data_IF_732937473062
#
_entry.id   IF_732937473062
#
_cell.length_a   1.000
_cell.length_b   1.000
_cell.length_c   1.000
_cell.angle_alpha   90.00
_cell.angle_beta   90.00
_cell.angle_gamma   90.00
#
_symmetry.space_group_name_H-M   'P 1'
#
loop_
_entity.id
_entity.type
_entity.pdbx_description
1 polymer ?
#
# COMPACT_ATOMS: atom_id res chain seq x y z
N UNK A 1 -39.97 7.61 4.66
CA UNK A 1 -38.43 8.38 4.40
C UNK A 1 -36.90 7.26 4.50
N UNK A 2 -36.04 6.82 3.93
CA UNK A 2 -35.37 6.02 3.84
C UNK A 2 -33.97 6.63 4.77
N UNK A 3 -33.60 5.92 5.49
CA UNK A 3 -32.52 6.40 6.97
C UNK A 3 -31.12 6.12 5.88
N UNK A 4 -30.56 7.46 5.92
CA UNK A 4 -29.26 6.99 5.17
C UNK A 4 -28.29 6.86 6.03
N UNK A 5 -27.52 5.77 5.41
CA UNK A 5 -26.26 5.18 6.14
C UNK A 5 -25.49 6.08 6.94
N UNK A 6 -25.35 5.92 7.86
CA UNK A 6 -24.48 6.83 9.20
C UNK A 6 -23.11 5.82 9.18
N UNK A 7 -22.02 5.85 8.31
CA UNK A 7 -21.15 4.53 8.74
C UNK A 7 -20.41 4.98 10.45
N UNK A 8 -20.29 3.96 11.36
CA UNK A 8 -19.76 3.92 12.69
C UNK A 8 -18.16 4.80 12.68
N UNK A 9 -17.86 6.02 12.17
CA UNK A 9 -16.66 7.29 12.23
C UNK A 9 -15.96 6.39 13.01
N UNK A 10 -16.57 6.44 14.98
CA UNK A 10 -15.56 6.22 15.50
C UNK A 10 -14.98 4.63 15.86
N UNK A 11 -15.78 4.06 15.68
CA UNK A 11 -15.04 2.41 15.75
C UNK A 11 -14.42 2.14 15.08
N UNK A 12 -14.60 2.62 13.77
CA UNK A 12 -13.42 2.79 12.21
C UNK A 12 -12.32 3.45 12.39
N UNK A 13 -11.90 4.35 13.37
CA UNK A 13 -10.82 5.56 13.74
C UNK A 13 -10.43 3.95 14.81
N UNK A 14 -10.93 3.96 15.72
CA UNK A 14 -10.31 3.27 17.03
C UNK A 14 -9.45 1.42 16.21
N UNK A 15 -10.78 1.08 15.38
CA UNK A 15 -10.02 0.07 15.06
C UNK A 15 -8.91 0.04 13.80
N UNK A 16 -9.19 1.45 13.13
CA UNK A 16 -7.45 1.80 12.28
C UNK A 16 -6.02 2.26 13.05
N UNK A 17 -6.54 1.34 14.37
CA UNK A 17 -5.82 1.97 15.74
C UNK A 17 -4.77 0.82 16.09
N UNK A 18 -5.78 -0.41 16.39
CA UNK A 18 -5.22 -1.66 16.78
C UNK A 18 -3.80 -2.11 15.84
N UNK A 19 -3.10 -3.19 16.70
CA UNK A 19 -2.06 -3.57 16.88
C UNK A 19 -2.17 -4.37 15.24
N UNK A 20 -2.78 -5.43 15.21
CA UNK A 20 -3.25 -6.31 13.90
C UNK A 20 -3.62 -5.51 12.71
N UNK A 21 -4.34 -4.41 12.53
CA UNK A 21 -4.35 -3.66 11.58
C UNK A 21 -2.98 -2.62 10.91
N UNK A 22 -2.13 -2.68 12.28
CA UNK A 22 -1.13 -2.22 11.94
C UNK A 22 -0.31 -3.60 10.45
N UNK A 23 0.00 -4.62 11.75
CA UNK A 23 0.44 -5.67 10.91
C UNK A 23 -0.18 -5.53 9.25
N UNK A 24 -1.56 -5.95 9.39
CA UNK A 24 -1.79 -6.05 8.06
C UNK A 24 -1.91 -5.04 6.50
N UNK A 25 -2.04 -3.20 7.53
CA UNK A 25 -1.17 -2.70 6.86
C UNK A 25 0.00 -2.54 6.00
N UNK A 26 0.85 -3.17 7.17
CA UNK A 26 2.23 -3.48 6.52
C UNK A 26 2.28 -4.73 5.47
N UNK A 27 1.70 -6.13 5.86
CA UNK A 27 1.68 -7.01 4.73
C UNK A 27 1.01 -6.56 3.91
N UNK A 28 -0.03 -6.38 3.69
CA UNK A 28 -0.55 -5.60 2.08
C UNK A 28 0.89 -4.82 1.45
N UNK A 29 0.80 -3.61 1.73
CA UNK A 29 2.34 -3.02 1.51
C UNK A 29 3.28 -3.39 0.92
N UNK A 30 3.86 -4.66 1.92
CA UNK A 30 4.96 -5.81 1.10
C UNK A 30 4.49 -6.42 0.66
N UNK A 31 2.93 -7.03 0.31
CA UNK A 31 2.92 -7.77 -1.20
C UNK A 31 2.81 -6.84 -2.12
N UNK A 32 2.29 -5.74 -1.99
CA UNK A 32 1.88 -4.68 -3.43
C UNK A 32 3.69 -4.19 -4.02
N UNK A 33 4.63 -4.48 -2.99
CA UNK A 33 5.85 -3.39 -3.53
C UNK A 33 6.53 -5.24 -3.97
N UNK A 34 6.17 -6.42 -3.24
CA UNK A 34 6.94 -7.57 -4.47
C UNK A 34 6.37 -7.92 -5.55
N UNK A 35 4.92 -7.61 -5.70
CA UNK A 35 4.41 -7.94 -6.65
C UNK A 35 5.01 -6.89 -7.72
N UNK A 36 5.08 -5.84 -7.37
CA UNK A 36 5.67 -4.57 -8.12
C UNK A 36 7.37 -4.98 -8.93
N UNK A 37 7.76 -5.60 -7.90
CA UNK A 37 9.20 -5.82 -8.21
C UNK A 37 9.43 -7.56 -8.54
N UNK A 38 8.43 -8.02 -8.90
CA UNK A 38 8.44 -9.47 -9.76
C UNK A 38 9.38 -8.94 -10.89
N UNK A 39 10.08 -9.71 -11.24
CA UNK A 39 11.02 -9.67 -12.51
C UNK A 39 12.61 -9.09 -12.83
N UNK A 40 12.92 -8.02 -13.19
CA UNK A 40 14.27 -7.27 -13.36
C UNK A 40 14.08 -6.27 -12.60
N UNK A 41 12.94 -6.00 -12.05
CA UNK A 41 12.70 -4.88 -10.99
C UNK A 41 12.83 -4.97 -9.53
N UNK A 42 13.86 -6.15 -9.10
CA UNK A 42 13.61 -6.67 -7.68
C UNK A 42 14.89 -5.72 -6.83
N UNK A 43 13.63 -5.24 -5.84
CA UNK A 43 14.52 -4.34 -5.17
C UNK A 43 14.09 -2.37 -5.58
N UNK A 44 13.30 -2.16 -6.39
CA UNK A 44 13.05 -1.09 -6.76
C UNK A 44 12.16 -0.63 -5.68
N UNK A 45 10.87 -1.04 -5.34
CA UNK A 45 9.78 -0.62 -4.40
C UNK A 45 10.16 -0.96 -2.89
N UNK A 46 10.38 0.10 -2.17
CA UNK A 46 10.46 0.14 -0.81
C UNK A 46 9.25 0.73 -0.19
N UNK A 47 9.19 -0.04 1.35
CA UNK A 47 7.32 0.25 1.78
C UNK A 47 7.94 0.98 3.34
N UNK A 48 7.33 1.90 3.18
CA UNK A 48 7.32 2.28 4.74
C UNK A 48 5.95 2.54 5.59
N UNK A 49 6.10 2.12 6.72
CA UNK A 49 4.92 1.90 7.46
C UNK A 49 4.98 3.09 8.73
N UNK A 50 3.73 4.11 8.16
CA UNK A 50 4.50 5.09 9.74
C UNK A 50 3.23 4.40 10.65
N UNK A 51 3.70 4.13 11.57
CA UNK A 51 3.14 3.36 12.94
C UNK A 51 3.25 4.17 13.83
N UNK A 52 2.40 5.57 13.60
CA UNK A 52 2.53 6.04 14.78
C UNK A 52 1.59 6.26 15.42
N UNK A 53 1.19 7.67 16.16
CA UNK A 53 -0.17 8.14 17.49
C UNK A 53 -1.39 8.24 16.27
N UNK A 54 -1.19 7.61 15.15
CA UNK A 54 -2.48 8.20 14.02
C UNK A 54 -3.21 6.65 13.69
N UNK A 55 -4.07 6.97 12.89
CA UNK A 55 -4.59 5.39 11.92
C UNK A 55 -2.88 4.98 11.23
N UNK A 56 -2.96 3.71 11.21
CA UNK A 56 -1.79 3.16 10.81
C UNK A 56 -2.15 3.14 9.14
N UNK A 57 -0.84 3.67 8.30
CA UNK A 57 -0.53 4.02 7.35
C UNK A 57 0.59 3.46 6.54
N UNK A 58 0.68 2.48 5.36
CA UNK A 58 2.10 2.48 4.52
C UNK A 58 1.58 3.03 3.11
N UNK A 59 2.99 2.92 2.79
CA UNK A 59 3.48 3.78 1.47
C UNK A 59 4.54 2.40 0.74
N UNK A 60 4.15 2.48 -0.65
CA UNK A 60 4.64 1.89 -1.68
C UNK A 60 5.76 3.28 -2.24
N UNK A 61 6.81 2.82 -1.91
CA UNK A 61 7.62 3.95 -2.74
C UNK A 61 8.93 3.08 -3.61
N UNK A 62 8.43 3.71 -5.07
CA UNK A 62 9.14 3.55 -6.17
C UNK A 62 11.00 4.22 -6.18
N UNK A 63 11.74 3.60 -6.39
CA UNK A 63 13.04 4.72 -6.64
C UNK A 63 13.09 4.87 -7.95
N UNK A 64 12.57 6.36 -8.19
CA UNK A 64 12.76 6.43 -9.53
C UNK A 64 13.72 7.34 -10.11
N UNK A 65 15.11 6.83 -9.85
CA UNK A 65 16.55 7.25 -9.95
C UNK A 65 17.07 5.79 -11.15
N UNK A 66 16.01 5.02 -11.20
CA UNK A 66 16.49 3.96 -12.03
C UNK A 66 16.51 3.58 -13.56
N UNK A 67 17.66 4.18 -14.35
CA UNK A 67 17.32 4.04 -15.47
C UNK A 67 16.42 3.00 -16.45
N UNK A 68 16.68 1.74 -15.33
CA UNK A 68 16.37 0.47 -16.27
C UNK A 68 15.32 -0.08 -16.57
N UNK A 69 13.95 0.92 -15.23
CA UNK A 69 12.83 0.84 -15.52
C UNK A 69 11.72 1.12 -16.71
N UNK A 70 12.48 1.62 -18.06
CA UNK A 70 11.44 2.90 -18.62
C UNK A 70 11.17 4.02 -17.97
N UNK A 71 12.11 4.68 -17.45
CA UNK A 71 11.66 5.90 -16.63
C UNK A 71 10.18 5.67 -15.55
N UNK A 72 9.63 6.83 -15.42
CA UNK A 72 8.48 7.39 -14.64
C UNK A 72 7.67 6.05 -14.86
N UNK A 73 7.11 6.52 -16.55
CA UNK A 73 6.25 5.28 -16.94
C UNK A 73 5.78 4.07 -16.63
N UNK A 74 7.59 3.28 -16.87
CA UNK A 74 7.12 1.51 -16.57
C UNK A 74 7.23 1.81 -14.78
N UNK A 75 7.72 2.72 -14.05
CA UNK A 75 7.46 2.23 -12.89
C UNK A 75 5.88 2.25 -11.87
N UNK A 76 5.69 3.53 -12.87
CA UNK A 76 3.88 3.65 -12.51
C UNK A 76 3.10 2.32 -13.13
N UNK A 77 3.01 1.67 -14.36
CA UNK A 77 2.97 0.19 -14.70
C UNK A 77 2.78 -0.89 -13.73
N UNK A 78 4.60 -0.86 -13.27
CA UNK A 78 4.57 -2.16 -12.17
C UNK A 78 3.83 -1.82 -11.08
N UNK A 79 3.85 -0.70 -10.18
CA UNK A 79 2.97 0.01 -9.34
C UNK A 79 1.51 -0.89 -9.67
N UNK A 80 0.78 0.01 -10.48
CA UNK A 80 -0.42 -0.30 -11.02
C UNK A 80 -0.61 -1.83 -11.08
N UNK A 81 0.09 -2.58 -11.24
CA UNK A 81 -0.14 -3.90 -11.92
C UNK A 81 0.04 -4.94 -10.19
N UNK A 82 0.93 -4.31 -9.11
CA UNK A 82 1.17 -4.59 -8.37
C UNK A 82 0.33 -4.38 -7.20
N UNK A 83 -0.60 -3.56 -7.81
CA UNK A 83 -1.73 -3.03 -7.11
C UNK A 83 -3.04 -4.06 -7.25
N UNK A 84 -3.26 -4.07 -8.31
CA UNK A 84 -4.16 -5.11 -9.21
C UNK A 84 -3.97 -6.92 -8.24
N UNK A 85 -2.51 -7.39 -8.78
CA UNK A 85 -2.39 -8.72 -8.04
C UNK A 85 -2.26 -8.64 -6.93
N UNK A 86 -2.14 -7.84 -5.71
CA UNK A 86 -2.39 -7.64 -4.26
C UNK A 86 -4.03 -8.16 -4.02
N UNK A 87 -4.74 -7.79 -4.80
CA UNK A 87 -6.21 -7.76 -4.78
C UNK A 87 -6.94 -9.65 -5.36
N UNK A 88 -6.08 -9.90 -5.82
CA UNK A 88 -6.37 -11.84 -5.58
C UNK A 88 -6.43 -12.58 -4.56
#
# INVERSE_FOLDING_TARGET
>A
MARKFKPNKAGINSLMKTPEVGAEVRRVAQSIAQAAGSGDNEGIFKTDAALGRRRWRAAVIGNYEFEGSGGLAGMRRDLLRGLDGAHE
#
